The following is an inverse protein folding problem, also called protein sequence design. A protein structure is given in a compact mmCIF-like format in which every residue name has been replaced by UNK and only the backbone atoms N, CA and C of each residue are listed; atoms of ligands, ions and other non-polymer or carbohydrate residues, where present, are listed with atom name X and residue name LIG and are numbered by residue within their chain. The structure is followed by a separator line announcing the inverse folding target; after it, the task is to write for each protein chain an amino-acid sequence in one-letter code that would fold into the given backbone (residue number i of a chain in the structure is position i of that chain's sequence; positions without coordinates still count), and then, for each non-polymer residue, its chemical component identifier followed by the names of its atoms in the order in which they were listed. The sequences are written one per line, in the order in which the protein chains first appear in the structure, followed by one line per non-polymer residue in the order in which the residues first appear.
data_IF_141697339803
#
_entry.id   IF_141697339803
#
_cell.length_a   1.000
_cell.length_b   1.000
_cell.length_c   1.000
_cell.angle_alpha   90.00
_cell.angle_beta   90.00
_cell.angle_gamma   90.00
#
_symmetry.space_group_name_H-M   'P 1'
#
loop_
_entity.id
_entity.type
_entity.pdbx_description
1 polymer ?
#
# COMPACT_ATOMS: atom_id res chain seq x y z
N UNK A 1 1.65 -11.78 -11.25
CA UNK A 1 0.46 -10.79 -11.54
C UNK A 1 1.04 -10.00 -12.23
N UNK A 2 0.61 -9.81 -13.64
CA UNK A 2 0.62 -8.38 -14.46
C UNK A 2 0.34 -7.26 -13.36
N UNK A 3 1.68 -6.48 -12.97
CA UNK A 3 1.57 -4.86 -12.02
C UNK A 3 0.93 -3.81 -13.35
N UNK A 4 0.20 -3.39 -12.86
CA UNK A 4 -0.46 -2.50 -13.78
C UNK A 4 0.33 -0.84 -13.81
N UNK A 5 0.77 -0.91 -12.21
CA UNK A 5 1.14 0.32 -12.20
C UNK A 5 2.37 0.08 -11.13
N UNK A 6 3.80 0.32 -11.47
CA UNK A 6 5.04 0.50 -10.53
C UNK A 6 6.11 1.67 -10.84
N UNK A 7 6.41 2.05 -9.67
CA UNK A 7 7.52 3.48 -9.81
C UNK A 7 8.37 3.07 -8.42
N UNK A 8 9.28 3.80 -8.38
CA UNK A 8 10.26 3.63 -7.07
C UNK A 8 11.08 4.99 -7.18
N UNK A 9 11.15 5.37 -6.34
CA UNK A 9 12.30 5.98 -5.85
C UNK A 9 13.56 5.41 -4.68
N UNK A 10 14.57 5.84 -4.49
CA UNK A 10 15.69 5.14 -3.65
C UNK A 10 15.16 4.63 -2.66
N UNK A 11 14.28 4.87 -1.70
CA UNK A 11 13.83 4.24 -0.56
C UNK A 11 12.99 3.54 -0.67
N UNK A 12 11.95 3.67 -1.60
CA UNK A 12 10.59 3.05 -1.37
C UNK A 12 10.06 2.66 -3.07
N UNK A 13 9.33 1.63 -3.28
CA UNK A 13 8.72 1.20 -4.65
C UNK A 13 7.50 0.61 -4.22
N UNK A 14 6.52 1.24 -5.14
CA UNK A 14 5.15 0.95 -5.22
C UNK A 14 4.84 0.54 -6.30
N UNK A 15 4.02 -0.65 -5.70
CA UNK A 15 2.95 -1.43 -7.25
C UNK A 15 1.41 -1.59 -7.07
N UNK A 16 1.19 -1.51 -7.69
CA UNK A 16 -0.21 -1.04 -7.48
C UNK A 16 -1.12 -1.83 -9.09
N UNK A 17 -2.02 -2.68 -8.34
CA UNK A 17 -2.85 -3.13 -9.06
C UNK A 17 -4.58 -2.83 -8.86
N UNK A 18 -5.52 -2.51 -9.78
CA UNK A 18 -6.65 -1.68 -9.64
C UNK A 18 -7.85 -2.82 -9.07
N UNK A 19 -7.39 -4.05 -9.31
CA UNK A 19 -8.36 -5.12 -8.64
C UNK A 19 -7.46 -5.30 -7.08
N UNK A 20 -8.62 -5.54 -6.13
CA UNK A 20 -8.38 -6.41 -5.14
C UNK A 20 -7.91 -7.37 -5.12
N UNK A 21 -6.28 -7.97 -4.93
CA UNK A 21 -5.90 -9.16 -4.59
C UNK A 21 -5.89 -9.49 -3.16
N UNK A 22 -5.83 -10.64 -3.40
CA UNK A 22 -5.77 -11.27 -2.11
C UNK A 22 -4.17 -11.23 -1.47
N UNK A 23 -4.12 -10.66 -0.39
CA UNK A 23 -2.83 -10.43 0.09
C UNK A 23 -2.23 -12.01 0.35
N UNK A 24 -0.79 -11.53 -0.01
CA UNK A 24 0.43 -13.09 -0.02
C UNK A 24 0.09 -13.49 1.33
N UNK A 25 0.28 -13.03 2.29
CA UNK A 25 -0.22 -13.88 3.78
C UNK A 25 -1.71 -14.97 3.47
N UNK A 26 -2.54 -14.40 3.26
CA UNK A 26 -3.66 -14.94 2.61
C UNK A 26 -3.81 -15.74 1.98
N UNK A 27 -3.11 -15.77 1.18
CA UNK A 27 -2.42 -16.59 -0.33
C UNK A 27 -2.15 -17.91 0.36
N UNK A 28 -1.12 -17.62 1.29
CA UNK A 28 -0.30 -19.00 1.80
C UNK A 28 -1.10 -20.19 2.40
N UNK A 29 -2.24 -19.38 3.15
CA UNK A 29 -3.25 -20.22 3.71
C UNK A 29 -4.54 -20.81 2.49
N UNK A 30 -5.37 -20.03 2.16
CA UNK A 30 -6.08 -20.47 1.09
C UNK A 30 -5.96 -21.35 0.07
N UNK A 31 -4.07 -21.55 -0.40
CA UNK A 31 -3.37 -22.14 -1.47
C UNK A 31 -3.03 -23.78 -0.44
N UNK A 32 -3.46 -23.72 1.10
CA UNK A 32 -3.04 -25.06 2.00
C UNK A 32 -4.78 -25.22 2.40
N UNK A 33 -5.02 -26.56 1.61
CA UNK A 33 -6.24 -27.02 1.73
C UNK A 33 -6.45 -27.49 2.91
N UNK A 34 -5.44 -28.60 3.54
CA UNK A 34 -5.37 -28.86 4.83
C UNK A 34 -4.82 -27.77 6.11
N UNK A 35 -4.81 -26.96 6.27
CA UNK A 35 -4.50 -25.84 7.26
C UNK A 35 -5.76 -25.18 7.96
N UNK A 36 -5.67 -25.92 9.35
CA UNK A 36 -6.93 -25.35 9.75
C UNK A 36 -7.35 -24.24 10.21
N UNK A 37 -7.09 -22.92 9.82
CA UNK A 37 -7.20 -21.77 10.23
C UNK A 37 -7.77 -21.59 8.45
N UNK A 38 -7.71 -22.31 7.41
CA UNK A 38 -8.25 -22.01 5.98
C UNK A 38 -9.79 -21.52 6.13
N UNK A 39 -10.51 -22.32 6.44
CA UNK A 39 -11.94 -21.74 6.54
C UNK A 39 -12.38 -20.55 6.96
N UNK A 40 -11.63 -19.95 8.23
CA UNK A 40 -11.79 -18.45 8.28
C UNK A 40 -10.90 -17.35 7.71
N UNK A 41 -9.85 -17.93 6.68
CA UNK A 41 -9.31 -17.34 6.11
C UNK A 41 -10.20 -17.26 4.64
N UNK A 42 -10.55 -17.84 3.97
CA UNK A 42 -11.55 -18.08 2.84
C UNK A 42 -12.48 -17.14 2.87
N UNK A 43 -13.42 -17.07 4.01
CA UNK A 43 -14.29 -16.19 4.37
C UNK A 43 -13.93 -14.79 4.74
N UNK A 44 -13.15 -14.46 5.60
CA UNK A 44 -12.81 -13.20 5.57
C UNK A 44 -12.11 -12.68 4.27
N UNK A 45 -11.17 -13.26 3.74
CA UNK A 45 -11.61 -13.08 2.03
C UNK A 45 -12.19 -12.84 1.40
N UNK A 46 -13.42 -14.02 1.30
CA UNK A 46 -14.75 -13.56 0.65
C UNK A 46 -15.72 -12.05 0.97
N UNK A 47 -15.45 -12.09 2.31
CA UNK A 47 -16.47 -11.11 2.83
C UNK A 47 -15.70 -9.45 3.18
N UNK A 48 -14.68 -9.51 2.59
CA UNK A 48 -14.15 -8.40 2.52
C UNK A 48 -14.15 -7.20 1.62
N UNK A 49 -14.18 -6.18 2.00
CA UNK A 49 -14.96 -4.71 0.90
C UNK A 49 -14.09 -4.58 -0.26
N UNK A 50 -14.25 -4.64 -1.36
CA UNK A 50 -13.64 -4.65 -2.26
C UNK A 50 -13.53 -3.24 -3.18
N UNK A 51 -13.97 -2.25 -2.69
CA UNK A 51 -14.34 -0.85 -2.84
C UNK A 51 -13.15 -0.31 -2.25
N UNK A 52 -12.39 -0.38 -1.74
CA UNK A 52 -11.38 0.29 -0.92
C UNK A 52 -10.14 -0.40 -1.25
N UNK A 53 -8.89 0.66 -0.95
CA UNK A 53 -7.53 0.78 -1.10
C UNK A 53 -6.73 -0.33 -0.36
N UNK A 54 -6.52 -1.54 -0.50
CA UNK A 54 -6.00 -3.11 0.44
C UNK A 54 -4.35 -2.44 0.50
N UNK A 55 -3.78 -1.93 0.76
CA UNK A 55 -2.42 -1.72 1.53
C UNK A 55 -1.70 -1.84 2.14
N UNK A 56 -0.23 -2.53 2.07
CA UNK A 56 0.72 -3.06 3.11
C UNK A 56 1.68 -2.35 2.62
N UNK A 57 2.95 -2.42 3.72
CA UNK A 57 4.22 -2.09 3.62
C UNK A 57 5.53 -3.00 3.88
N UNK A 58 5.54 -3.64 3.25
CA UNK A 58 6.42 -5.10 2.88
C UNK A 58 8.13 -4.86 3.25
N UNK A 59 8.25 -5.51 4.32
CA UNK A 59 10.01 -5.24 4.96
C UNK A 59 10.79 -6.55 4.42
N UNK A 60 10.52 -6.66 3.15
CA UNK A 60 11.25 -8.20 2.78
C UNK A 60 12.53 -8.16 2.40
N UNK A 61 13.09 -6.56 1.88
CA UNK A 61 14.19 -6.22 1.41
C UNK A 61 15.15 -6.02 2.95
N UNK A 62 14.48 -6.00 4.20
CA UNK A 62 15.50 -5.65 5.43
C UNK A 62 15.20 -6.93 6.06
N UNK A 63 15.66 -8.12 5.36
CA UNK A 63 15.54 -9.28 6.44
C UNK A 63 16.69 -9.28 7.25
N UNK A 64 17.63 -8.69 6.73
CA UNK A 64 18.91 -9.13 7.32
C UNK A 64 18.76 -8.17 8.54
N UNK A 65 18.07 -7.29 8.42
CA UNK A 65 18.25 -5.87 9.93
C UNK A 65 17.38 -6.60 10.82
N UNK A 66 17.84 -5.98 12.31
CA UNK A 66 17.19 -6.56 13.34
C UNK A 66 15.76 -5.88 13.17
N UNK A 67 15.23 -6.41 13.99
CA UNK A 67 13.71 -6.85 14.18
C UNK A 67 13.05 -5.30 14.56
N UNK A 68 13.65 -4.61 15.43
CA UNK A 68 13.02 -3.09 15.39
C UNK A 68 13.51 -2.32 14.59
N UNK A 69 15.05 -2.36 13.87
CA UNK A 69 14.87 -1.51 12.79
C UNK A 69 13.87 -1.64 11.45
N UNK A 70 13.34 -3.07 11.44
CA UNK A 70 12.38 -3.13 10.41
C UNK A 70 11.23 -2.67 11.08
N UNK A 71 10.68 -3.35 12.14
CA UNK A 71 9.04 -2.71 12.96
C UNK A 71 9.38 -0.97 12.45
N UNK A 72 10.63 -0.51 12.88
CA UNK A 72 10.57 1.29 12.85
C UNK A 72 10.55 1.93 11.62
N UNK A 73 11.23 1.41 10.64
CA UNK A 73 11.14 1.65 9.25
C UNK A 73 9.64 1.15 8.07
N UNK A 74 8.95 0.17 8.45
CA UNK A 74 7.60 -0.20 8.66
C UNK A 74 6.66 0.71 9.37
N UNK A 75 7.21 1.27 10.59
CA UNK A 75 5.64 2.19 10.83
C UNK A 75 6.35 4.01 10.69
N UNK A 76 7.32 4.18 10.28
CA UNK A 76 7.34 5.29 9.57
C UNK A 76 7.16 5.44 8.21
N UNK A 77 7.38 4.78 7.61
CA UNK A 77 6.57 4.25 5.73
C UNK A 77 4.96 4.73 5.86
N UNK A 78 3.95 3.33 6.93
CA UNK A 78 3.18 3.79 7.27
C UNK A 78 2.74 5.78 7.26
N UNK A 79 3.14 5.67 8.43
CA UNK A 79 2.72 7.15 8.37
C UNK A 79 3.14 8.31 7.48
N UNK A 80 4.45 8.17 6.67
CA UNK A 80 4.31 8.97 5.76
C UNK A 80 3.66 8.99 4.65
N UNK A 81 3.30 7.58 4.23
CA UNK A 81 1.99 7.12 2.94
C UNK A 81 0.61 7.34 3.73
N UNK A 82 -0.06 7.30 4.84
CA UNK A 82 -1.30 7.98 5.00
C UNK A 82 -1.41 9.25 5.24
N UNK A 83 -0.17 9.59 5.74
CA UNK A 83 -0.01 11.92 5.08
C UNK A 83 -0.31 11.98 3.91
N UNK A 84 0.19 11.28 3.14
CA UNK A 84 1.12 11.43 1.28
C UNK A 84 -1.04 11.17 1.04
N UNK A 85 -1.68 10.35 1.33
CA UNK A 85 -2.85 9.91 1.07
C UNK A 85 -3.90 10.97 1.62
N UNK A 86 -3.50 11.62 2.70
CA UNK A 86 -4.32 12.67 3.42
C UNK A 86 -4.33 14.02 2.80
N UNK A 87 -2.86 14.20 2.22
CA UNK A 87 -2.46 15.13 1.10
C UNK A 87 -3.32 15.45 -0.06
N UNK A 88 -3.73 14.16 -0.59
CA UNK A 88 -4.28 13.91 -1.35
C UNK A 88 -5.81 14.04 -1.52
N UNK A 89 -6.37 14.32 -0.04
CA UNK A 89 -8.20 14.16 0.46
C UNK A 89 -8.34 12.84 0.17
N UNK A 90 -7.58 11.69 0.16
CA UNK A 90 -8.06 10.26 0.72
C UNK A 90 -7.96 10.11 2.14
N UNK A 91 -8.88 9.20 2.89
CA UNK A 91 -8.29 8.21 3.99
C UNK A 91 -7.52 7.55 3.60
N UNK A 92 -7.29 6.57 4.98
CA UNK A 92 -6.33 5.52 4.80
C UNK A 92 -6.74 4.26 3.97
N UNK A 93 -8.35 4.54 3.56
CA UNK A 93 -9.02 2.96 2.98
C UNK A 93 -8.92 3.81 1.33
N UNK A 94 -8.85 4.42 0.95
CA UNK A 94 -8.60 5.35 -0.24
C UNK A 94 -9.94 5.86 -0.84
N UNK A 95 -10.99 6.35 0.45
CA UNK A 95 -12.03 6.73 0.05
C UNK A 95 -11.80 8.21 0.12
N UNK A 96 -12.35 9.21 -0.73
CA UNK A 96 -12.28 10.79 -0.23
C UNK A 96 -12.80 10.94 0.68
N UNK A 97 -12.38 11.97 1.16
CA UNK A 97 -12.33 13.02 2.57
C UNK A 97 -13.54 14.12 2.08
N UNK A 98 -14.59 14.06 2.36
CA UNK A 98 -15.96 14.48 2.18
C UNK A 98 -15.66 16.10 2.08
N UNK A 99 -14.48 16.83 2.75
CA UNK A 99 -14.56 18.15 2.75
C UNK A 99 -13.70 18.84 1.89
N UNK A 100 -13.01 18.12 0.71
CA UNK A 100 -11.95 18.76 -0.02
C UNK A 100 -12.05 18.95 -1.54
N UNK A 101 -13.01 18.14 -2.13
CA UNK A 101 -13.44 18.51 -3.43
C UNK A 101 -14.42 17.92 -4.20
N UNK A 102 -15.28 18.88 -4.78
CA UNK A 102 -16.60 18.00 -5.76
C UNK A 102 -15.51 16.85 -7.15
N UNK A 103 -14.42 17.16 -7.10
CA UNK A 103 -13.60 17.09 -8.49
C UNK A 103 -12.92 15.71 -8.23
N UNK A 104 -13.65 15.10 -6.95
CA UNK A 104 -12.62 13.24 -6.84
C UNK A 104 -13.63 12.44 -6.26
N UNK A 105 -14.76 12.57 -7.58
CA UNK A 105 -16.21 11.48 -6.74
C UNK A 105 -15.59 10.08 -6.78
N UNK A 106 -14.76 9.45 -7.26
CA UNK A 106 -14.26 8.04 -7.49
C UNK A 106 -13.33 7.43 -6.20
N UNK A 107 -13.55 6.13 -5.19
CA UNK A 107 -12.63 5.90 -4.70
C UNK A 107 -11.16 5.70 -5.48
N UNK A 108 -9.85 5.34 -4.34
CA UNK A 108 -8.95 4.83 -4.89
C UNK A 108 -9.01 3.57 -4.36
N UNK A 109 -9.62 2.46 -5.06
CA UNK A 109 -9.69 0.96 -4.81
C UNK A 109 -8.96 0.26 -5.48
N UNK A 110 -8.06 -1.30 -4.57
CA UNK A 110 -7.29 -1.64 -5.49
C UNK A 110 -6.70 -2.42 -4.62
N UNK A 111 -4.95 -3.11 -4.96
CA UNK A 111 -4.24 -3.49 -4.00
C UNK A 111 -2.99 -2.32 -4.51
N UNK A 112 -2.45 -2.09 -3.17
CA UNK A 112 -1.11 -1.27 -3.41
C UNK A 112 -0.05 -2.02 -2.29
N UNK A 113 0.91 -2.38 -3.18
CA UNK A 113 2.16 -2.92 -2.47
C UNK A 113 3.38 -2.06 -1.89
N UNK A 114 3.43 -1.22 -0.61
CA UNK A 114 5.01 -0.48 -0.76
C UNK A 114 6.11 -1.30 -0.09
N UNK A 115 6.90 -1.81 -1.06
CA UNK A 115 8.61 -2.22 -0.34
C UNK A 115 9.32 -1.44 -0.07
N UNK A 116 9.57 -1.77 1.14
CA UNK A 116 11.02 -0.89 1.88
C UNK A 116 12.08 -1.04 1.00
N UNK A 117 13.01 -0.07 0.65
CA UNK A 117 14.83 -0.37 0.68
C UNK A 117 15.56 0.37 1.20
N UNK A 118 16.85 -0.52 1.11
CA UNK A 118 17.77 -0.85 2.25
C UNK A 118 18.14 0.72 2.48
N UNK A 119 18.05 1.69 1.88
CA UNK A 119 18.92 3.04 2.03
C UNK A 119 17.40 3.80 2.73
N UNK A 120 16.23 3.30 3.04
CA UNK A 120 15.65 3.77 3.83
C UNK A 120 15.69 3.79 5.62
N UNK A 121 16.94 3.19 5.81
CA UNK A 121 17.25 2.60 7.36
C UNK A 121 18.07 3.90 7.45
N UNK A 122 19.33 4.27 6.99
CA UNK A 122 19.31 5.71 7.11
C UNK A 122 18.59 7.08 6.47
N UNK A 123 18.04 7.17 6.10
CA UNK A 123 17.31 8.75 5.99
C UNK A 123 16.70 8.85 6.78
N UNK A 124 16.93 10.64 7.02
CA UNK A 124 15.39 11.30 7.93
C UNK A 124 13.91 10.84 7.32
N UNK A 125 12.91 11.44 8.23
CA UNK A 125 11.97 10.90 7.81
C UNK A 125 11.06 11.62 6.83
N UNK A 126 11.94 13.54 7.12
CA UNK A 126 11.76 13.98 5.90
C UNK A 126 11.28 13.83 4.22
N UNK A 127 12.45 12.90 4.50
CA UNK A 127 13.13 12.86 2.89
C UNK A 127 12.08 11.41 2.88
N UNK A 128 11.34 10.68 3.61
CA UNK A 128 10.57 9.22 3.56
C UNK A 128 9.87 9.38 2.95
N UNK A 129 8.82 10.87 3.78
CA UNK A 129 7.70 11.52 3.26
C UNK A 129 7.73 12.45 1.98
N UNK A 130 8.64 13.02 1.78
CA UNK A 130 8.91 13.70 0.53
C UNK A 130 8.68 12.09 -0.63
N UNK A 131 9.92 11.49 -0.98
CA UNK A 131 9.32 10.40 -1.47
C UNK A 131 7.95 9.32 -1.43
N UNK A 132 7.56 9.41 -0.29
CA UNK A 132 5.98 8.81 -0.05
C UNK A 132 4.98 9.58 -0.91
N UNK A 133 5.02 10.78 -0.65
CA UNK A 133 4.11 12.25 -1.63
C UNK A 133 4.65 12.32 -3.06
N UNK A 134 5.74 11.84 -3.84
CA UNK A 134 5.74 11.56 -5.13
C UNK A 134 5.00 10.34 -5.62
N UNK A 135 5.46 9.51 -4.80
CA UNK A 135 4.94 8.05 -5.38
C UNK A 135 3.18 7.94 -5.48
N UNK A 136 2.77 8.93 -4.68
CA UNK A 136 1.27 8.91 -4.43
C UNK A 136 1.06 9.88 -5.23
N UNK A 137 1.94 11.04 -5.82
CA UNK A 137 1.42 11.62 -6.78
C UNK A 137 1.08 11.21 -8.21
N UNK A 138 2.03 10.32 -8.36
CA UNK A 138 2.35 9.43 -9.41
C UNK A 138 1.24 8.33 -9.46
N UNK A 139 1.36 8.21 -8.78
CA UNK A 139 -0.50 7.27 -8.93
C UNK A 139 -1.39 7.38 -9.32
N UNK A 140 -2.19 8.56 -8.56
CA UNK A 140 -3.09 9.17 -8.62
C UNK A 140 -2.74 9.94 -9.99
N UNK A 141 -1.90 10.45 -10.69
CA UNK A 141 -1.51 11.07 -11.93
C UNK A 141 -2.13 9.79 -13.05
N UNK A 142 -1.31 8.48 -12.65
CA UNK A 142 -1.74 7.69 -14.04
C UNK A 142 -3.59 6.97 -13.44
N UNK A 143 -3.84 7.16 -12.31
CA UNK A 143 -5.43 6.55 -12.41
C UNK A 143 -6.30 7.38 -12.96
N UNK A 144 -5.91 8.93 -13.21
CA UNK A 144 -6.69 9.83 -13.48
C UNK A 144 -6.58 9.62 -15.03
N UNK A 145 -8.06 9.91 -15.49
CA UNK A 145 -8.32 9.27 -17.24
C UNK A 145 -8.02 10.44 -17.54
N UNK A 146 -6.57 10.30 -18.79
CA UNK A 146 -6.56 11.20 -20.00
C UNK A 146 -7.86 11.64 -20.35
N UNK A 147 -7.93 13.04 -20.48
CA UNK A 147 -9.46 13.37 -20.80
C UNK A 147 -8.82 13.39 -22.33
#
# INVERSE_FOLDING_TARGET
MATKFGTSTNSLVLRYWPKCNTPPVASRYVNSPTHPIRPKIVDLCAHRERNTLWWRVSVSSLQQSKRVVRSWCARRVRIAIEQALKQQGFDKLGKPLVSESPLRKRNLSGTMDIYIQPPCVAQDFEAVQKDANHLITLLLKHESPRK
#
